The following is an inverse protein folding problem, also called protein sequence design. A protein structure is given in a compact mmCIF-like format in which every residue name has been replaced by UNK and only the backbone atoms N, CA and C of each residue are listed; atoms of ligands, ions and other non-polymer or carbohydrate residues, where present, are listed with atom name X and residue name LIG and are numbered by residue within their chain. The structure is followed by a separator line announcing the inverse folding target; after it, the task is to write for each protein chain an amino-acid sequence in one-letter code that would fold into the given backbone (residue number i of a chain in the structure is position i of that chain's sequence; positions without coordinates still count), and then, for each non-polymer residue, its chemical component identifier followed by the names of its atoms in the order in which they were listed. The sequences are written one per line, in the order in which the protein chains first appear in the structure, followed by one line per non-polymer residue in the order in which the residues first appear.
data_IF_634161804193
#
_entry.id   IF_634161804193
#
_cell.length_a   1.000
_cell.length_b   1.000
_cell.length_c   1.000
_cell.angle_alpha   90.00
_cell.angle_beta   90.00
_cell.angle_gamma   90.00
#
_symmetry.space_group_name_H-M   'P 1'
#
loop_
_entity.id
_entity.type
_entity.pdbx_description
1 polymer ?
#
# COMPACT_ATOMS: atom_id res chain seq x y z
N UNK A 1 0.34 88.15 13.88
CA UNK A 1 2.05 88.60 13.81
C UNK A 1 2.31 87.35 13.06
N UNK A 2 2.93 87.00 11.73
CA UNK A 2 3.94 87.38 11.25
C UNK A 2 5.36 86.45 11.32
N UNK A 3 5.59 85.66 10.53
CA UNK A 3 6.83 85.12 9.95
C UNK A 3 7.52 83.75 10.95
N UNK A 4 8.46 83.17 10.86
CA UNK A 4 9.18 83.18 8.66
C UNK A 4 10.32 81.80 9.47
N UNK A 5 10.15 80.69 8.77
CA UNK A 5 10.68 80.04 7.36
C UNK A 5 12.45 79.14 7.91
N UNK A 6 12.80 78.57 7.24
CA UNK A 6 13.89 77.68 7.01
C UNK A 6 14.37 76.69 7.98
N UNK A 7 13.84 75.27 7.57
CA UNK A 7 14.98 73.92 6.49
C UNK A 7 16.39 73.80 7.07
N UNK A 8 16.50 72.30 7.24
CA UNK A 8 17.37 71.29 6.86
C UNK A 8 16.67 70.11 7.39
N UNK A 9 16.39 68.85 6.39
CA UNK A 9 17.99 68.91 5.47
C UNK A 9 18.84 67.28 6.09
N UNK A 10 17.82 66.46 6.16
CA UNK A 10 18.72 65.42 6.71
C UNK A 10 18.66 64.11 5.82
N UNK A 11 19.35 63.24 4.72
CA UNK A 11 18.63 61.76 3.82
C UNK A 11 19.63 61.30 4.79
N UNK A 12 18.79 60.09 5.59
CA UNK A 12 18.98 58.91 6.34
C UNK A 12 19.30 57.54 5.38
N UNK A 13 20.99 57.17 5.37
CA UNK A 13 21.34 56.23 4.13
C UNK A 13 20.35 54.66 4.75
N UNK A 14 20.49 54.11 3.50
CA UNK A 14 20.22 52.73 3.35
C UNK A 14 20.97 52.00 4.79
N UNK A 15 20.13 51.22 5.05
CA UNK A 15 20.13 50.14 5.89
C UNK A 15 19.91 48.87 4.84
N UNK A 16 21.01 48.59 4.60
CA UNK A 16 21.07 46.85 3.71
C UNK A 16 21.16 45.77 4.87
N UNK A 17 20.02 45.72 4.86
CA UNK A 17 19.45 44.19 5.40
C UNK A 17 20.17 43.22 4.63
N UNK A 18 21.48 42.80 4.76
CA UNK A 18 22.00 41.68 4.47
C UNK A 18 22.30 40.45 5.16
N UNK A 19 21.07 39.77 5.35
CA UNK A 19 21.52 38.61 5.86
C UNK A 19 19.65 37.29 6.26
N UNK A 20 19.64 37.64 4.87
CA UNK A 20 18.41 35.97 4.50
C UNK A 20 20.11 35.04 4.43
N UNK A 21 20.03 34.47 5.72
CA UNK A 21 21.19 33.54 5.60
C UNK A 21 20.09 31.95 4.86
N UNK A 22 20.78 31.32 3.55
CA UNK A 22 20.05 30.28 2.73
C UNK A 22 20.25 28.94 4.05
N UNK A 23 19.31 29.19 4.45
CA UNK A 23 19.40 27.37 5.65
C UNK A 23 19.36 26.50 4.17
N UNK A 24 20.02 26.53 3.48
CA UNK A 24 20.16 25.03 2.88
C UNK A 24 19.15 23.86 3.53
N UNK A 25 18.18 23.85 3.30
CA UNK A 25 17.49 22.28 3.68
C UNK A 25 18.30 21.32 3.43
N UNK A 26 18.92 20.80 4.24
CA UNK A 26 19.70 19.54 4.48
C UNK A 26 18.88 18.17 3.80
N UNK A 27 17.87 18.14 2.81
CA UNK A 27 17.90 17.47 2.42
C UNK A 27 17.69 15.97 3.59
N UNK A 28 16.93 15.59 4.06
CA UNK A 28 17.37 14.50 5.32
C UNK A 28 16.88 13.66 3.83
N UNK A 29 17.97 12.12 4.10
CA UNK A 29 17.23 11.44 3.48
C UNK A 29 16.38 10.56 3.28
N UNK A 30 15.06 10.58 2.55
CA UNK A 30 14.08 9.71 2.83
C UNK A 30 14.45 8.07 4.06
N UNK A 31 13.07 8.26 4.07
CA UNK A 31 13.14 6.60 4.52
C UNK A 31 13.73 5.71 4.33
N UNK A 32 14.68 5.00 4.39
CA UNK A 32 15.23 3.88 3.87
C UNK A 32 14.54 2.90 3.23
N UNK A 33 14.54 2.10 2.55
CA UNK A 33 13.79 0.83 1.64
C UNK A 33 13.47 -0.40 2.71
N UNK A 34 12.22 -0.50 2.54
CA UNK A 34 12.04 -1.42 3.88
C UNK A 34 12.92 -2.90 3.13
N UNK A 35 13.08 -3.92 4.19
CA UNK A 35 14.16 -4.58 3.69
C UNK A 35 13.08 -6.01 2.87
N UNK A 36 13.31 -6.44 1.94
CA UNK A 36 13.21 -7.66 1.00
C UNK A 36 12.77 -8.89 2.16
N UNK A 37 11.84 -9.86 1.82
CA UNK A 37 11.48 -10.77 2.41
C UNK A 37 12.70 -12.02 1.25
N UNK A 38 12.76 -12.98 2.19
CA UNK A 38 13.59 -14.31 1.71
C UNK A 38 13.38 -14.81 0.90
N UNK A 39 11.83 -15.00 1.00
CA UNK A 39 11.15 -15.72 0.00
C UNK A 39 9.56 -14.93 0.24
N UNK A 40 9.39 -14.18 -1.08
CA UNK A 40 8.07 -13.88 -1.32
C UNK A 40 6.88 -14.86 -1.99
N UNK A 41 7.47 -15.73 -2.67
CA UNK A 41 6.69 -16.66 -3.18
C UNK A 41 5.71 -17.41 -2.28
N UNK A 42 4.39 -17.55 -2.46
CA UNK A 42 3.63 -18.36 -1.88
C UNK A 42 3.84 -19.72 -0.81
N UNK A 43 3.23 -20.06 -0.32
CA UNK A 43 3.54 -21.66 0.51
C UNK A 43 1.65 -22.07 0.69
N UNK A 44 1.67 -23.03 0.22
CA UNK A 44 0.56 -23.60 0.29
C UNK A 44 0.02 -24.69 1.63
N UNK A 45 -0.89 -24.29 2.13
CA UNK A 45 -1.40 -24.39 3.99
C UNK A 45 -1.64 -26.11 3.73
N UNK A 46 -3.64 -25.94 3.15
CA UNK A 46 -4.15 -26.83 2.96
C UNK A 46 -4.46 -27.05 4.96
N UNK A 47 -4.40 -26.45 5.43
CA UNK A 47 -4.43 -26.61 6.95
C UNK A 47 -6.05 -25.76 6.84
N UNK A 48 -6.72 -25.79 8.52
CA UNK A 48 -7.98 -25.66 9.18
C UNK A 48 -7.69 -24.19 9.92
N UNK A 49 -8.36 -23.02 9.80
CA UNK A 49 -8.44 -22.03 10.45
C UNK A 49 -8.62 -22.03 12.13
N UNK A 50 -8.13 -21.71 12.72
CA UNK A 50 -8.91 -21.63 14.68
C UNK A 50 -9.93 -21.34 14.59
N UNK A 51 -10.64 -22.08 14.71
CA UNK A 51 -12.30 -21.56 15.21
C UNK A 51 -12.49 -20.96 16.40
N UNK A 52 -13.36 -19.72 16.26
CA UNK A 52 -13.32 -19.11 17.26
C UNK A 52 -15.60 -19.41 18.02
N UNK A 53 -15.34 -19.16 19.26
CA UNK A 53 -16.50 -19.24 19.72
C UNK A 53 -17.19 -18.27 19.42
N UNK A 54 -18.56 -18.24 18.50
CA UNK A 54 -19.55 -17.30 18.68
C UNK A 54 -20.25 -16.68 19.03
N UNK A 55 -20.36 -17.81 20.62
CA UNK A 55 -21.32 -17.19 21.44
C UNK A 55 -20.33 -15.43 22.87
N UNK A 56 -18.90 -15.73 22.33
CA UNK A 56 -18.23 -14.44 22.64
C UNK A 56 -18.31 -13.45 21.93
N UNK A 57 -18.80 -13.43 21.04
CA UNK A 57 -19.33 -12.56 19.67
C UNK A 57 -20.98 -11.92 20.22
N UNK A 58 -20.70 -10.62 19.72
CA UNK A 58 -21.98 -10.06 19.81
C UNK A 58 -22.79 -9.98 17.98
N UNK A 59 -23.10 -10.88 17.94
CA UNK A 59 -23.80 -11.20 16.49
C UNK A 59 -25.44 -10.86 16.22
N UNK A 60 -25.65 -10.55 15.26
CA UNK A 60 -27.07 -10.34 14.97
C UNK A 60 -27.58 -11.90 14.75
N UNK A 61 -29.26 -11.80 15.53
CA UNK A 61 -29.87 -13.17 15.86
C UNK A 61 -30.04 -13.46 14.55
N UNK A 62 -30.08 -12.76 13.48
CA UNK A 62 -30.40 -13.32 12.10
C UNK A 62 -29.46 -13.90 11.79
N UNK A 63 -27.84 -14.07 11.56
CA UNK A 63 -27.31 -15.03 11.91
C UNK A 63 -26.76 -16.18 12.44
N UNK A 64 -27.32 -17.16 11.88
CA UNK A 64 -26.89 -18.45 12.28
C UNK A 64 -25.30 -18.79 12.05
N UNK A 65 -24.17 -18.76 12.62
CA UNK A 65 -23.19 -18.74 11.77
C UNK A 65 -22.52 -20.43 11.74
N UNK A 66 -22.20 -20.75 10.48
CA UNK A 66 -21.82 -22.21 10.45
C UNK A 66 -20.48 -22.34 10.89
N UNK A 67 -19.70 -21.94 10.54
CA UNK A 67 -18.18 -21.05 11.54
C UNK A 67 -17.84 -19.91 11.67
N UNK A 68 -17.04 -19.66 12.38
CA UNK A 68 -16.64 -18.31 12.69
C UNK A 68 -14.80 -18.45 12.88
N UNK A 69 -13.84 -18.01 12.32
CA UNK A 69 -12.57 -18.50 12.34
C UNK A 69 -12.00 -16.69 12.49
N UNK A 70 -10.63 -16.75 13.32
CA UNK A 70 -10.03 -15.62 12.94
C UNK A 70 -8.77 -15.53 12.69
N UNK A 71 -8.27 -15.75 11.40
CA UNK A 71 -7.14 -15.87 10.73
C UNK A 71 -5.99 -14.66 11.15
N UNK A 72 -6.70 -13.96 11.72
CA UNK A 72 -5.29 -12.52 12.73
C UNK A 72 -5.92 -11.81 11.57
N UNK A 73 -6.20 -11.28 10.80
CA UNK A 73 -6.38 -10.28 9.94
C UNK A 73 -6.31 -8.60 10.64
N UNK A 74 -5.22 -7.64 10.14
CA UNK A 74 -5.14 -6.72 10.75
C UNK A 74 -5.70 -5.38 9.97
N UNK A 75 -6.02 -5.49 8.92
CA UNK A 75 -7.38 -5.06 7.87
C UNK A 75 -8.28 -5.57 7.16
N UNK A 76 -9.08 -4.89 6.74
CA UNK A 76 -10.62 -5.47 6.35
C UNK A 76 -10.03 -6.79 5.42
N UNK A 77 -10.36 -7.79 4.42
CA UNK A 77 -9.59 -8.93 3.69
C UNK A 77 -10.79 -8.00 2.78
N UNK A 78 -10.05 -8.55 1.39
CA UNK A 78 -10.66 -8.41 -0.01
C UNK A 78 -11.28 -10.04 -0.27
N UNK A 79 -12.54 -9.88 -0.50
CA UNK A 79 -13.50 -11.29 -1.36
C UNK A 79 -13.68 -11.53 -2.74
N UNK A 80 -13.42 -12.90 -3.29
CA UNK A 80 -13.80 -12.87 -4.33
C UNK A 80 -13.90 -14.62 -4.41
N UNK A 81 -15.35 -14.94 -4.90
CA UNK A 81 -15.76 -16.51 -4.89
C UNK A 81 -15.34 -16.95 -3.58
N UNK A 82 -15.83 -16.81 -2.38
CA UNK A 82 -16.13 -17.13 -1.15
C UNK A 82 -14.63 -17.54 -1.01
N UNK A 83 -13.52 -17.05 -1.50
CA UNK A 83 -11.90 -16.67 -0.75
C UNK A 83 -11.35 -15.77 -0.26
N UNK A 84 -11.42 -15.12 0.56
CA UNK A 84 -10.89 -13.80 1.65
C UNK A 84 -9.50 -13.90 1.45
N UNK A 85 -8.68 -12.76 1.15
CA UNK A 85 -7.23 -12.52 0.94
C UNK A 85 -7.20 -11.78 2.21
N UNK A 86 -6.41 -11.62 3.14
CA UNK A 86 -5.99 -10.50 4.03
C UNK A 86 -4.54 -10.32 4.60
N UNK A 87 -3.95 -9.44 4.97
CA UNK A 87 -2.64 -9.88 6.00
C UNK A 87 -2.80 -9.37 7.18
N UNK A 88 -2.09 -9.84 7.81
CA UNK A 88 -1.41 -9.54 9.13
C UNK A 88 -0.60 -8.99 9.79
N UNK A 89 0.03 -8.62 10.51
CA UNK A 89 1.00 -7.59 10.39
C UNK A 89 1.87 -8.80 11.36
N UNK A 90 3.43 -9.28 11.14
CA UNK A 90 4.05 -9.64 11.89
C UNK A 90 4.96 -8.53 12.20
N UNK A 91 5.90 -9.00 12.98
CA UNK A 91 7.25 -8.48 13.79
C UNK A 91 8.27 -7.36 12.42
N UNK A 92 8.26 -8.62 11.71
CA UNK A 92 9.36 -8.01 10.33
C UNK A 92 8.81 -8.07 9.08
N UNK A 93 7.51 -8.74 8.93
CA UNK A 93 6.65 -8.85 7.97
C UNK A 93 5.71 -8.59 7.44
N UNK A 94 4.80 -8.40 6.17
CA UNK A 94 3.04 -8.76 6.11
C UNK A 94 3.19 -10.32 5.98
N UNK A 95 2.29 -11.06 6.55
CA UNK A 95 1.65 -12.00 6.46
C UNK A 95 0.46 -11.90 5.59
N UNK A 96 0.19 -12.42 3.79
CA UNK A 96 -0.69 -12.42 3.68
C UNK A 96 -1.39 -13.84 4.00
N UNK A 97 -2.55 -13.90 4.35
CA UNK A 97 -3.72 -15.19 3.84
C UNK A 97 -4.48 -15.18 3.21
N UNK A 98 -4.26 -16.37 2.39
CA UNK A 98 -6.15 -16.41 1.31
C UNK A 98 -6.79 -18.10 2.62
N UNK A 99 -8.39 -17.44 2.35
CA UNK A 99 -8.91 -18.42 3.36
C UNK A 99 -10.14 -18.78 2.48
N UNK A 100 -10.54 -19.93 2.45
CA UNK A 100 -11.90 -20.40 2.10
C UNK A 100 -12.87 -20.16 3.17
N UNK A 101 -14.48 -20.06 2.34
CA UNK A 101 -15.65 -19.86 3.09
C UNK A 101 -15.61 -20.51 4.62
N UNK A 102 -15.01 -21.66 4.37
CA UNK A 102 -15.44 -22.74 5.26
C UNK A 102 -14.17 -22.69 6.38
N UNK A 103 -12.99 -21.65 5.96
CA UNK A 103 -12.06 -21.50 7.29
C UNK A 103 -11.09 -22.47 6.95
N UNK A 104 -10.65 -23.03 5.47
CA UNK A 104 -9.75 -24.10 5.12
C UNK A 104 -8.65 -22.52 4.55
N UNK A 105 -7.50 -22.81 5.47
CA UNK A 105 -6.40 -21.46 4.79
C UNK A 105 -5.57 -22.58 3.50
N UNK A 106 -5.45 -21.83 2.18
CA UNK A 106 -5.32 -22.47 1.54
C UNK A 106 -4.03 -22.08 0.67
N UNK A 107 -3.24 -20.64 1.35
CA UNK A 107 -1.95 -20.67 1.36
C UNK A 107 -1.25 -19.26 1.52
N UNK A 108 -0.34 -18.64 2.26
CA UNK A 108 0.56 -17.40 2.93
C UNK A 108 1.35 -17.22 1.97
N UNK A 109 1.75 -15.62 1.95
CA UNK A 109 2.85 -14.80 1.21
C UNK A 109 3.29 -14.20 2.02
N UNK A 110 4.47 -14.03 2.66
CA UNK A 110 5.16 -12.94 3.20
C UNK A 110 5.84 -11.84 2.24
N UNK A 111 5.09 -10.42 3.27
CA UNK A 111 5.68 -9.08 2.11
C UNK A 111 6.63 -8.49 2.91
N UNK A 112 7.15 -7.36 2.68
CA UNK A 112 7.49 -5.88 3.57
C UNK A 112 7.02 -5.59 3.79
N UNK A 113 6.89 -4.83 5.58
CA UNK A 113 6.24 -4.10 6.06
C UNK A 113 5.41 -2.88 5.52
N UNK A 114 5.99 -2.19 4.30
CA UNK A 114 5.47 -1.25 3.66
C UNK A 114 4.48 -1.67 2.42
N UNK A 115 4.59 -3.10 1.86
CA UNK A 115 3.84 -3.79 0.93
C UNK A 115 2.44 -3.91 1.24
N UNK A 116 1.80 -2.76 1.75
CA UNK A 116 0.49 -3.44 2.02
C UNK A 116 -1.06 -3.36 0.73
N UNK A 117 -0.59 -3.20 -0.26
CA UNK A 117 -0.99 -3.08 -1.41
C UNK A 117 -1.16 -4.63 -2.09
N UNK A 118 -3.11 -4.60 -2.30
CA UNK A 118 -3.08 -5.83 -2.68
C UNK A 118 -4.43 -5.85 -3.44
N UNK A 119 -4.97 -6.69 -4.45
CA UNK A 119 -6.34 -6.59 -4.98
C UNK A 119 -6.39 -7.66 -5.15
N UNK A 120 -8.08 -8.14 -5.40
CA UNK A 120 -8.60 -9.34 -6.35
C UNK A 120 -9.03 -8.79 -7.45
N UNK A 121 -8.92 -9.47 -8.38
CA UNK A 121 -9.49 -9.32 -9.93
C UNK A 121 -9.94 -10.40 -10.60
N UNK A 122 -10.19 -10.68 -11.82
CA UNK A 122 -10.23 -11.64 -12.45
C UNK A 122 -9.39 -11.56 -14.35
N UNK A 123 -8.89 -12.70 -14.37
CA UNK A 123 -8.83 -12.96 -15.57
C UNK A 123 -9.24 -12.69 -17.06
N UNK A 124 -8.99 -12.81 -18.19
CA UNK A 124 -9.95 -12.82 -19.52
C UNK A 124 -11.01 -13.97 -19.45
N UNK A 125 -10.20 -15.40 -18.53
CA UNK A 125 -11.51 -16.34 -18.62
C UNK A 125 -12.16 -16.07 -17.51
N UNK A 126 -12.32 -15.05 -16.51
CA UNK A 126 -13.36 -15.34 -15.47
C UNK A 126 -12.20 -16.17 -14.45
N UNK A 127 -11.26 -16.79 -14.83
CA UNK A 127 -10.13 -17.29 -13.23
C UNK A 127 -10.27 -16.00 -12.11
N UNK A 128 -10.04 -16.36 -10.67
CA UNK A 128 -9.95 -15.82 -9.94
C UNK A 128 -7.99 -15.19 -9.45
N UNK A 129 -8.05 -13.79 -9.18
CA UNK A 129 -6.52 -13.33 -9.44
C UNK A 129 -6.15 -12.95 -7.98
N UNK A 130 -5.59 -13.21 -7.57
CA UNK A 130 -4.81 -12.43 -6.50
C UNK A 130 -3.08 -11.75 -6.66
N UNK A 131 -3.30 -10.28 -6.89
CA UNK A 131 -2.05 -9.35 -6.86
C UNK A 131 -1.58 -8.75 -5.26
N UNK A 132 -0.38 -9.00 -5.42
CA UNK A 132 0.52 -8.85 -4.46
C UNK A 132 1.48 -7.60 -5.05
N UNK A 133 1.49 -6.70 -4.04
CA UNK A 133 2.65 -5.77 -4.39
C UNK A 133 3.90 -6.15 -3.44
N UNK A 134 5.05 -5.95 -4.02
CA UNK A 134 6.21 -6.42 -3.64
C UNK A 134 7.31 -5.10 -3.57
N UNK A 135 8.39 -5.30 -2.84
CA UNK A 135 9.74 -4.91 -3.15
C UNK A 135 10.66 -5.63 -4.42
N UNK A 136 11.09 -4.59 -5.92
CA UNK A 136 11.50 -5.44 -6.76
C UNK A 136 13.29 -5.49 -5.54
N UNK A 137 14.05 -7.08 -6.21
CA UNK A 137 15.04 -7.20 -5.47
C UNK A 137 16.08 -6.16 -5.69
N UNK A 138 16.74 -5.70 -5.77
CA UNK A 138 17.21 -4.67 -5.86
C UNK A 138 18.59 -4.26 -4.91
N UNK A 139 19.97 -4.08 -5.05
CA UNK A 139 20.67 -3.32 -4.08
C UNK A 139 20.90 -2.08 -4.13
N UNK A 140 19.80 -1.59 -4.78
CA UNK A 140 19.98 -0.02 -4.76
C UNK A 140 19.16 0.68 -3.83
N UNK A 141 19.18 1.94 -3.41
CA UNK A 141 18.28 2.65 -2.26
C UNK A 141 16.81 3.00 -3.05
N UNK A 142 16.60 2.99 -3.78
CA UNK A 142 15.38 3.32 -4.44
C UNK A 142 14.88 1.80 -5.46
N UNK A 143 14.39 1.00 -4.80
CA UNK A 143 13.53 -0.33 -4.62
C UNK A 143 12.49 -0.16 -5.23
N UNK A 144 11.66 -0.03 -7.09
CA UNK A 144 10.58 0.34 -7.02
C UNK A 144 9.54 -0.75 -6.60
N UNK A 145 8.39 -0.14 -6.66
CA UNK A 145 7.29 -1.60 -5.94
C UNK A 145 6.76 -2.13 -7.57
N UNK A 146 6.68 -3.27 -7.29
CA UNK A 146 6.40 -4.81 -8.12
C UNK A 146 5.35 -5.40 -7.63
N UNK A 147 4.36 -6.03 -8.85
CA UNK A 147 3.15 -6.30 -8.97
C UNK A 147 3.47 -7.69 -9.18
N UNK A 148 2.96 -8.31 -8.38
CA UNK A 148 2.78 -10.14 -8.92
C UNK A 148 1.45 -10.98 -8.67
N UNK A 149 1.25 -11.14 -9.79
CA UNK A 149 -0.24 -12.08 -9.63
C UNK A 149 0.15 -13.58 -9.78
N UNK A 150 -1.04 -14.14 -8.69
CA UNK A 150 -1.40 -15.36 -8.51
C UNK A 150 -2.89 -16.12 -9.02
N UNK A 151 -2.99 -17.32 -8.94
CA UNK A 151 -4.38 -17.73 -9.16
C UNK A 151 -4.91 -18.21 -7.38
N UNK A 152 -5.88 -17.21 -7.39
CA UNK A 152 -6.33 -16.75 -5.94
C UNK A 152 -6.29 -18.23 -4.82
N UNK A 153 -6.94 -19.30 -5.83
CA UNK A 153 -7.08 -20.83 -5.19
C UNK A 153 -5.96 -21.31 -4.67
N UNK A 154 -5.08 -21.75 -6.30
CA UNK A 154 -3.94 -22.42 -5.97
C UNK A 154 -2.66 -21.83 -5.74
N UNK A 155 -2.51 -20.34 -5.61
CA UNK A 155 -1.07 -19.98 -5.73
C UNK A 155 -0.42 -20.04 -7.01
N UNK A 156 -0.83 -19.98 -7.83
CA UNK A 156 0.01 -20.65 -8.80
C UNK A 156 0.07 -19.42 -9.91
N UNK A 157 1.54 -18.44 -10.22
CA UNK A 157 1.80 -17.63 -10.37
C UNK A 157 1.35 -17.56 -11.53
N UNK A 158 0.95 -16.32 -11.84
CA UNK A 158 -0.23 -16.04 -12.81
C UNK A 158 0.85 -15.05 -14.31
N UNK A 159 1.54 -14.55 -13.91
CA UNK A 159 2.10 -12.91 -14.14
C UNK A 159 3.36 -12.73 -13.34
N UNK A 160 4.04 -11.33 -13.46
CA UNK A 160 4.85 -10.56 -13.22
C UNK A 160 6.21 -11.03 -12.85
N UNK A 161 7.26 -10.70 -11.54
CA UNK A 161 6.75 -8.77 -11.35
C UNK A 161 6.96 -7.82 -12.45
N UNK A 162 5.76 -7.43 -12.20
CA UNK A 162 5.66 -6.23 -13.34
C UNK A 162 5.96 -4.96 -12.17
N UNK A 163 6.68 -3.54 -12.68
CA UNK A 163 6.64 -2.10 -12.48
C UNK A 163 5.59 -1.44 -11.88
N UNK A 164 5.33 -0.92 -10.54
CA UNK A 164 3.68 -0.16 -10.24
C UNK A 164 4.16 0.71 -10.99
N UNK A 165 2.94 1.89 -11.47
CA UNK A 165 3.81 2.82 -12.12
C UNK A 165 3.58 3.50 -10.96
N UNK A 166 2.98 3.47 -9.86
CA UNK A 166 3.43 4.81 -8.68
C UNK A 166 1.75 4.17 -7.88
N UNK A 167 2.03 4.28 -6.16
CA UNK A 167 0.90 4.01 -5.66
C UNK A 167 -0.64 3.48 -5.81
N UNK A 168 -0.95 2.90 -5.32
CA UNK A 168 -2.76 2.09 -5.89
C UNK A 168 -3.25 3.61 -5.84
N UNK A 169 -3.86 4.12 -6.64
CA UNK A 169 -4.86 5.36 -6.48
C UNK A 169 -6.46 5.27 -6.58
N UNK A 170 -6.62 4.13 -6.72
CA UNK A 170 -8.29 3.45 -6.08
C UNK A 170 -8.72 1.53 -6.27
N UNK A 171 -9.96 1.30 -5.69
CA UNK A 171 -9.82 -0.41 -5.77
C UNK A 171 -9.77 -0.84 -7.26
N UNK A 172 -9.12 -2.22 -7.50
CA UNK A 172 -8.35 -2.94 -8.53
C UNK A 172 -7.17 -2.36 -8.77
N UNK A 173 -6.75 -2.77 -10.21
CA UNK A 173 -5.14 -2.45 -10.10
C UNK A 173 -5.52 -0.90 -11.19
N UNK A 174 -5.57 0.08 -10.18
CA UNK A 174 -5.38 1.34 -10.81
C UNK A 174 -4.67 1.95 -9.78
N UNK A 175 -3.50 2.46 -10.39
CA UNK A 175 -2.33 3.25 -9.85
C UNK A 175 -2.33 4.55 -10.77
N UNK A 176 -1.19 5.65 -9.79
CA UNK A 176 -1.15 6.73 -10.23
C UNK A 176 0.23 7.39 -10.12
N UNK A 177 0.96 7.85 -10.85
CA UNK A 177 2.17 8.57 -10.80
C UNK A 177 2.26 9.55 -9.32
N UNK A 178 2.91 9.50 -8.50
CA UNK A 178 3.15 10.56 -7.71
C UNK A 178 3.65 11.89 -8.24
N UNK A 179 2.36 13.27 -7.70
CA UNK A 179 2.74 14.31 -8.40
C UNK A 179 3.30 15.51 -7.25
N UNK A 180 3.77 16.64 -7.90
CA UNK A 180 4.39 17.54 -6.81
C UNK A 180 3.26 18.33 -6.36
N UNK A 181 2.02 17.95 -6.87
CA UNK A 181 0.66 18.71 -6.84
C UNK A 181 0.00 18.51 -5.39
N UNK A 182 0.18 19.64 -4.56
CA UNK A 182 -0.75 19.88 -3.42
C UNK A 182 -2.15 18.49 -3.11
N UNK A 183 -1.69 17.58 -2.09
CA UNK A 183 -2.58 16.70 -1.56
C UNK A 183 -4.04 16.92 -2.65
N UNK A 184 -4.61 15.94 -3.31
CA UNK A 184 -5.70 15.63 -3.59
C UNK A 184 -5.71 15.96 -5.75
N UNK A 185 -5.16 16.62 -6.51
CA UNK A 185 -4.84 16.07 -7.53
C UNK A 185 -3.68 15.10 -7.71
N UNK A 186 -4.10 13.79 -7.90
CA UNK A 186 -3.68 12.83 -8.30
C UNK A 186 -3.43 12.77 -9.79
N UNK A 187 -1.92 12.15 -10.09
CA UNK A 187 -1.59 12.14 -10.98
C UNK A 187 -2.94 11.45 -12.60
N UNK A 188 -2.41 11.50 -13.52
CA UNK A 188 -3.22 10.67 -14.45
C UNK A 188 -3.21 8.73 -13.77
N UNK A 189 -4.23 8.21 -13.90
CA UNK A 189 -4.39 7.37 -13.69
C UNK A 189 -4.33 5.98 -14.51
N UNK A 190 -3.77 4.96 -14.31
CA UNK A 190 -3.28 3.45 -14.79
C UNK A 190 -3.99 2.44 -14.45
N UNK A 191 -4.83 2.08 -15.22
CA UNK A 191 -5.63 0.63 -15.02
C UNK A 191 -4.97 -0.43 -15.46
N UNK A 192 -4.05 -1.05 -14.68
CA UNK A 192 -4.02 -2.43 -14.75
C UNK A 192 -4.88 -4.00 -15.53
N UNK A 193 -4.06 -4.20 -16.41
CA UNK A 193 -5.41 -5.66 -17.04
C UNK A 193 -4.86 -7.03 -15.59
N UNK A 194 -6.15 -7.56 -15.38
CA UNK A 194 -5.67 -8.51 -14.60
C UNK A 194 -5.14 -9.55 -14.78
N UNK A 195 -4.96 -10.31 -15.97
CA UNK A 195 -4.44 -11.34 -16.52
C UNK A 195 -3.02 -11.01 -17.24
N UNK A 196 -2.82 -9.71 -17.36
CA UNK A 196 -1.30 -9.51 -18.16
C UNK A 196 -0.43 -8.51 -17.03
N UNK A 197 -1.40 -7.56 -16.29
CA UNK A 197 0.05 -6.52 -15.29
C UNK A 197 -0.08 -5.53 -16.42
N UNK A 198 -0.30 -5.37 -17.97
CA UNK A 198 -0.14 -4.44 -18.88
C UNK A 198 -1.38 -2.98 -18.69
#
# INVERSE_FOLDING_TARGET
MRRRTLLLGAPLGALALGACTDRAEESSPGPAPAPAVENPDPVILDEEATVVDHAELRLPLEMSPMIVVDPGWTATPLELDGIFLGYREESEHLRFLAVEEDGTLLWQADRPLTCTGFTLTRDEDGGTVAVLADVAPTEDALAGMTLTAYDLRSAEHLWGPVEAPGPQAALGLVYAEPTDAPMGQGGPRTALSGATGE
#
